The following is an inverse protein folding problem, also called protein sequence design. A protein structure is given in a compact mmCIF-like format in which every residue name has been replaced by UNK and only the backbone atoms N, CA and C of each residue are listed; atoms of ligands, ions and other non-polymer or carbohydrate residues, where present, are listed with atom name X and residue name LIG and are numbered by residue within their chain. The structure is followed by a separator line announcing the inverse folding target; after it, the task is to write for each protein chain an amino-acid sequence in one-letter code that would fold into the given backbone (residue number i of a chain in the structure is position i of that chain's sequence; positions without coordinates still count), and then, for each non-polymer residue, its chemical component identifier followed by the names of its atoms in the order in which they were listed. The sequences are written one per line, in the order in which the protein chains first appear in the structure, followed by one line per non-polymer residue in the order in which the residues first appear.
data_IF_389486329088
#
_entry.id   IF_389486329088
#
_cell.length_a   1.000
_cell.length_b   1.000
_cell.length_c   1.000
_cell.angle_alpha   90.00
_cell.angle_beta   90.00
_cell.angle_gamma   90.00
#
_symmetry.space_group_name_H-M   'P 1'
#
loop_
_entity.id
_entity.type
_entity.pdbx_description
1 polymer ?
#
# COMPACT_ATOMS: atom_id res chain seq x y z
N UNK A 1 -1.94 -35.18 9.80
CA UNK A 1 -2.51 -34.72 10.93
C UNK A 1 -2.09 -33.79 11.45
N UNK A 2 -2.38 -32.28 11.61
CA UNK A 2 -2.10 -31.61 12.44
C UNK A 2 -1.84 -32.02 14.18
N UNK A 3 -0.81 -31.69 14.66
CA UNK A 3 -0.89 -32.58 16.33
C UNK A 3 -1.37 -31.44 16.89
N UNK A 4 -1.36 -31.25 18.01
CA UNK A 4 -1.88 -30.43 19.13
C UNK A 4 -0.96 -29.59 19.11
N UNK A 5 0.30 -29.20 18.62
CA UNK A 5 0.76 -28.32 18.55
C UNK A 5 1.11 -27.50 17.32
N UNK A 6 -0.11 -27.99 16.26
CA UNK A 6 0.40 -27.54 14.96
C UNK A 6 -0.42 -25.71 15.02
N UNK A 7 0.11 -24.97 14.71
CA UNK A 7 -0.78 -23.87 14.39
C UNK A 7 -0.49 -23.32 12.83
N UNK A 8 -2.31 -23.32 12.22
CA UNK A 8 -2.83 -22.67 11.45
C UNK A 8 -2.18 -21.49 10.75
N UNK A 9 -0.88 -20.88 10.36
CA UNK A 9 -0.70 -19.02 10.43
C UNK A 9 -1.45 -18.84 8.88
N UNK A 10 -2.30 -17.69 8.82
CA UNK A 10 -3.06 -17.66 7.85
C UNK A 10 -2.30 -16.00 7.45
N UNK A 11 -1.63 -16.22 5.86
CA UNK A 11 -0.89 -14.99 5.74
C UNK A 11 -2.03 -14.46 4.55
N UNK A 12 -2.49 -12.85 4.57
CA UNK A 12 -3.03 -12.66 3.70
C UNK A 12 -2.12 -12.23 2.56
N UNK A 13 -2.53 -12.38 1.28
CA UNK A 13 -1.78 -12.50 -0.23
C UNK A 13 -1.08 -10.85 -0.09
N UNK A 14 -0.07 -10.53 -0.52
CA UNK A 14 0.73 -9.18 -0.99
C UNK A 14 1.49 -9.82 -2.04
N UNK A 15 1.26 -8.04 -3.36
CA UNK A 15 2.42 -8.84 -4.19
C UNK A 15 3.56 -7.16 -4.55
N UNK A 16 4.10 -7.53 -5.11
CA UNK A 16 4.98 -6.18 -5.33
C UNK A 16 4.86 -6.07 -7.35
N UNK A 17 4.80 -4.71 -6.86
CA UNK A 17 4.31 -4.28 -8.82
C UNK A 17 5.77 -3.48 -8.82
N UNK A 18 6.67 -3.58 -10.09
CA UNK A 18 7.77 -2.85 -10.11
C UNK A 18 7.61 -2.44 -11.62
N UNK A 19 8.26 -1.07 -11.69
CA UNK A 19 8.51 -0.55 -12.92
C UNK A 19 9.76 -0.15 -13.60
N UNK A 20 9.98 -0.85 -14.42
CA UNK A 20 10.98 -1.02 -15.51
C UNK A 20 11.29 0.32 -16.53
N UNK A 21 12.63 0.43 -16.86
CA UNK A 21 12.67 1.34 -17.96
C UNK A 21 13.27 0.32 -19.14
N UNK A 22 13.23 1.53 -20.39
CA UNK A 22 13.66 0.48 -21.25
C UNK A 22 15.02 -0.03 -21.54
N UNK A 23 16.02 0.00 -20.43
CA UNK A 23 17.30 -0.48 -20.16
C UNK A 23 17.23 -1.65 -19.34
N UNK A 24 15.92 -1.54 -18.62
CA UNK A 24 15.90 -3.01 -17.90
C UNK A 24 16.03 -2.40 -16.61
N UNK A 25 16.63 -1.41 -15.90
CA UNK A 25 16.16 -0.44 -14.79
C UNK A 25 15.43 -0.26 -13.97
N UNK A 26 15.64 -1.15 -12.68
CA UNK A 26 13.95 -0.82 -11.90
C UNK A 26 13.87 1.13 -11.79
N UNK A 27 13.01 1.36 -11.83
CA UNK A 27 12.78 2.89 -11.57
C UNK A 27 11.73 3.00 -10.05
N UNK A 28 11.01 1.67 -9.68
CA UNK A 28 9.78 2.09 -8.75
C UNK A 28 9.42 0.64 -8.55
N UNK A 29 8.63 0.73 -7.51
CA UNK A 29 7.72 0.01 -7.28
C UNK A 29 6.89 0.25 -6.04
N UNK A 30 5.71 -0.82 -6.09
CA UNK A 30 4.72 -0.27 -5.29
C UNK A 30 4.39 -2.13 -4.14
N UNK A 31 3.93 -1.96 -3.32
CA UNK A 31 4.03 -3.39 -2.37
C UNK A 31 2.73 -3.05 -1.73
N UNK A 32 1.79 -4.41 -2.10
CA UNK A 32 0.45 -3.61 -1.87
C UNK A 32 0.13 -5.35 -1.05
N UNK A 33 -0.80 -5.12 -0.27
CA UNK A 33 -1.44 -6.34 1.06
C UNK A 33 -2.65 -6.41 0.98
N UNK A 34 -3.23 -7.39 1.44
CA UNK A 34 -4.63 -7.33 1.68
C UNK A 34 -4.72 -7.37 3.64
N UNK A 35 -5.47 -5.97 3.78
CA UNK A 35 -5.61 -6.30 5.44
C UNK A 35 -7.04 -6.70 5.99
N UNK A 36 -7.89 -6.83 7.07
CA UNK A 36 -8.81 -7.45 7.47
C UNK A 36 -9.43 -6.15 7.49
N UNK A 37 -8.75 -4.85 7.91
CA UNK A 37 -9.16 -3.55 8.20
C UNK A 37 -8.26 -2.48 8.01
N UNK A 38 -8.72 -1.31 8.06
CA UNK A 38 -8.05 -0.53 8.31
C UNK A 38 -8.65 0.86 8.21
N UNK A 39 -8.12 2.01 9.18
CA UNK A 39 -8.59 3.35 9.72
C UNK A 39 -9.44 4.11 8.48
N UNK A 40 -10.95 3.78 9.28
CA UNK A 40 -11.67 4.79 8.30
C UNK A 40 -12.41 3.82 7.39
N UNK A 41 -11.93 2.56 6.91
CA UNK A 41 -12.72 1.70 5.77
C UNK A 41 -13.75 1.16 6.70
N UNK A 42 -14.37 0.27 6.06
CA UNK A 42 -15.59 -0.79 6.36
C UNK A 42 -14.43 -1.88 6.87
N UNK A 43 -15.56 -2.09 7.95
CA UNK A 43 -14.54 -3.13 8.85
C UNK A 43 -15.24 -4.57 8.74
N UNK A 44 -16.15 -4.62 7.77
CA UNK A 44 -16.88 -5.69 7.35
C UNK A 44 -15.82 -6.55 5.82
N UNK A 45 -15.07 -5.73 5.39
CA UNK A 45 -14.24 -6.27 4.04
C UNK A 45 -13.03 -5.95 4.17
N UNK A 46 -12.43 -6.87 3.23
CA UNK A 46 -10.59 -6.58 3.46
C UNK A 46 -10.58 -5.63 2.66
N UNK A 47 -9.25 -4.62 3.21
CA UNK A 47 -8.94 -3.57 2.62
C UNK A 47 -7.39 -4.13 1.78
N UNK A 48 -7.41 -2.98 0.30
CA UNK A 48 -6.24 -3.56 -0.01
C UNK A 48 -5.44 -2.42 0.27
N UNK A 49 -4.31 -2.45 1.30
CA UNK A 49 -3.15 -2.12 1.94
C UNK A 49 -1.98 -1.25 0.83
N UNK A 50 -1.22 -0.13 0.95
CA UNK A 50 -0.38 0.07 -0.01
C UNK A 50 1.04 -0.13 1.50
N UNK A 51 1.75 -0.81 1.47
CA UNK A 51 2.68 -0.54 2.22
C UNK A 51 3.91 -0.01 1.95
N UNK A 52 4.18 0.36 0.75
CA UNK A 52 5.49 0.78 0.03
C UNK A 52 5.42 1.08 -1.47
N UNK A 53 5.79 2.38 -1.49
CA UNK A 53 5.18 3.15 -2.81
C UNK A 53 6.44 4.32 -3.48
N UNK A 54 7.45 3.89 -4.03
CA UNK A 54 8.27 4.35 -4.40
C UNK A 54 9.10 4.51 -6.40
N UNK A 55 9.01 5.75 -6.79
CA UNK A 55 9.43 5.91 -7.72
C UNK A 55 10.74 6.97 -7.90
N UNK A 56 11.73 6.45 -8.32
CA UNK A 56 13.25 7.22 -8.71
C UNK A 56 12.81 8.50 -8.82
N UNK A 57 13.79 9.67 -8.50
CA UNK A 57 13.59 11.52 -8.69
C UNK A 57 13.41 11.37 -9.72
N UNK A 58 14.50 10.87 -10.73
CA UNK A 58 14.22 11.45 -12.40
C UNK A 58 12.94 10.10 -13.11
N UNK A 59 12.12 9.88 -12.43
CA UNK A 59 10.95 9.28 -13.38
C UNK A 59 9.83 9.57 -12.61
N UNK A 60 9.83 10.27 -11.77
CA UNK A 60 8.84 11.05 -10.65
C UNK A 60 7.90 12.19 -12.13
N UNK A 61 6.88 11.98 -12.06
CA UNK A 61 5.78 13.38 -12.53
C UNK A 61 5.62 12.74 -14.46
N UNK A 62 5.93 11.31 -14.32
CA UNK A 62 5.74 10.81 -15.72
C UNK A 62 4.63 9.72 -15.93
N UNK A 63 3.97 9.78 -14.86
CA UNK A 63 2.87 8.51 -14.88
C UNK A 63 3.25 7.30 -13.91
N UNK A 64 4.87 7.09 -13.61
CA UNK A 64 4.90 5.43 -13.26
C UNK A 64 4.21 5.62 -12.05
N UNK A 65 4.16 6.48 -10.75
CA UNK A 65 3.48 5.80 -9.43
C UNK A 65 1.90 5.82 -9.96
N UNK A 66 1.52 6.75 -10.84
CA UNK A 66 0.00 6.69 -11.10
C UNK A 66 -0.36 5.09 -11.72
N UNK A 67 0.42 4.34 -12.51
CA UNK A 67 0.22 3.41 -13.14
C UNK A 67 0.45 1.85 -12.36
N UNK A 68 1.89 2.58 -11.22
CA UNK A 68 1.71 1.11 -10.16
C UNK A 68 0.70 1.26 -9.70
N UNK A 69 0.36 2.37 -8.97
CA UNK A 69 -1.47 2.52 -8.05
C UNK A 69 -2.65 2.01 -8.98
N UNK A 70 -2.51 2.15 -10.15
CA UNK A 70 -3.84 1.66 -10.83
C UNK A 70 -3.59 0.01 -10.96
N UNK A 71 -2.45 -0.50 -11.06
CA UNK A 71 -2.20 -2.13 -10.94
C UNK A 71 -2.49 -2.50 -9.66
N UNK A 72 -1.62 -1.55 -8.54
CA UNK A 72 -2.38 -2.00 -6.95
C UNK A 72 -3.49 -2.34 -6.77
N UNK A 73 -4.60 -1.23 -7.26
CA UNK A 73 -6.07 -1.08 -7.13
C UNK A 73 -6.98 -1.75 -8.12
N UNK A 74 -6.29 -2.19 -9.35
CA UNK A 74 -7.26 -3.83 -9.86
C UNK A 74 -6.70 -5.00 -9.32
N UNK A 75 -5.53 -5.21 -8.76
CA UNK A 75 -5.45 -6.00 -7.63
C UNK A 75 -6.24 -6.69 -6.49
N UNK A 76 -6.59 -5.22 -6.13
CA UNK A 76 -7.52 -5.26 -5.13
C UNK A 76 -8.25 -5.69 -5.12
N UNK A 77 -9.02 -5.32 -6.62
CA UNK A 77 -10.10 -5.42 -7.10
C UNK A 77 -10.60 -7.16 -7.23
N UNK A 78 -9.38 -7.63 -7.27
CA UNK A 78 -9.64 -8.73 -8.05
C UNK A 78 -9.74 -9.82 -6.54
N UNK A 79 -9.22 -9.21 -5.75
CA UNK A 79 -9.40 -9.72 -4.24
C UNK A 79 -10.71 -9.21 -3.24
N UNK A 80 -11.84 -8.49 -4.24
CA UNK A 80 -13.15 -8.19 -3.54
C UNK A 80 -13.02 -7.15 -2.89
N UNK A 81 -11.75 -6.55 -2.71
CA UNK A 81 -11.70 -4.99 -1.96
C UNK A 81 -12.71 -3.89 -2.27
N UNK A 82 -13.54 -3.12 -1.77
CA UNK A 82 -13.89 -1.75 -2.62
C UNK A 82 -13.43 -1.01 -1.89
N UNK A 83 -12.13 -0.50 -0.99
CA UNK A 83 -11.37 0.13 -0.46
C UNK A 83 -9.89 0.09 -0.36
N UNK A 84 -8.95 1.03 -0.86
CA UNK A 84 -7.82 0.73 -0.49
C UNK A 84 -7.58 1.99 0.59
N UNK A 85 -6.30 1.38 1.02
CA UNK A 85 -5.42 2.26 2.61
C UNK A 85 -4.16 2.49 2.16
N UNK A 86 -3.78 3.37 3.02
CA UNK A 86 -2.22 3.78 2.65
C UNK A 86 -2.03 4.49 3.92
N UNK A 87 -0.73 4.91 4.17
CA UNK A 87 -0.33 6.08 5.78
C UNK A 87 0.99 6.95 4.52
N UNK A 88 1.56 7.61 5.27
CA UNK A 88 2.13 8.32 4.57
C UNK A 88 2.51 9.43 6.43
N UNK A 89 4.27 9.94 6.41
CA UNK A 89 4.46 10.33 7.29
C UNK A 89 3.88 11.99 7.36
N UNK A 90 3.55 12.31 8.96
CA UNK A 90 2.30 13.43 8.81
C UNK A 90 3.25 14.74 8.65
N UNK A 91 4.83 14.72 8.16
CA UNK A 91 5.89 15.24 7.77
C UNK A 91 5.87 15.22 6.84
N UNK A 92 5.54 14.07 5.81
CA UNK A 92 5.59 13.83 4.12
C UNK A 92 4.78 14.68 3.59
N UNK A 93 4.80 16.03 3.41
CA UNK A 93 3.25 16.45 2.59
C UNK A 93 3.33 16.19 1.24
N UNK A 94 4.70 16.11 0.58
CA UNK A 94 4.60 14.97 -1.15
C UNK A 94 4.31 14.04 -0.89
N UNK A 95 3.85 13.53 -0.12
CA UNK A 95 3.01 11.80 -0.36
C UNK A 95 1.94 12.36 0.09
N UNK A 96 1.27 12.86 0.95
CA UNK A 96 0.11 13.48 0.87
C UNK A 96 -0.23 13.91 -0.07
N UNK A 97 0.11 15.20 -0.36
CA UNK A 97 -0.59 15.58 -2.51
C UNK A 97 -0.72 14.51 -3.17
N UNK A 98 0.47 13.67 -3.31
CA UNK A 98 0.42 12.72 -4.48
C UNK A 98 -1.07 12.02 -4.36
N UNK A 99 -1.07 11.65 -2.83
CA UNK A 99 -2.41 10.71 -2.19
C UNK A 99 -3.82 11.43 -2.98
N UNK A 100 -3.82 12.30 -2.49
CA UNK A 100 -4.94 13.40 -2.00
C UNK A 100 -5.29 13.44 -3.93
N UNK A 101 -4.22 13.60 -4.73
CA UNK A 101 -4.45 13.72 -6.50
C UNK A 101 -4.82 13.10 -7.13
N UNK A 102 -4.21 11.67 -6.32
CA UNK A 102 -4.86 10.22 -7.34
C UNK A 102 -6.36 9.96 -6.21
N UNK A 103 -6.92 10.48 -5.73
CA UNK A 103 -8.34 10.69 -5.31
C UNK A 103 -8.51 10.05 -3.42
N UNK A 104 -7.60 9.66 -2.73
CA UNK A 104 -7.01 9.12 -1.56
C UNK A 104 -7.54 10.28 -1.00
N UNK A 105 -8.24 10.45 0.13
CA UNK A 105 -8.29 11.25 1.21
C UNK A 105 -8.07 10.77 2.72
N UNK A 106 -7.67 12.12 3.80
CA UNK A 106 -6.78 11.72 5.03
C UNK A 106 -8.65 11.14 6.01
N UNK A 107 -8.23 10.13 6.22
CA UNK A 107 -9.10 9.94 7.21
C UNK A 107 -8.61 9.91 8.67
N UNK A 108 -7.32 9.81 8.87
CA UNK A 108 -6.63 9.85 10.64
C UNK A 108 -5.41 10.63 10.76
N UNK A 109 -4.93 11.08 11.62
CA UNK A 109 -3.48 11.53 11.83
C UNK A 109 -3.06 10.50 13.17
N UNK A 110 -1.94 10.47 13.34
CA UNK A 110 -1.20 9.29 14.23
C UNK A 110 0.16 10.00 14.80
N UNK A 111 0.35 9.90 16.03
CA UNK A 111 1.52 10.47 16.42
C UNK A 111 2.16 9.11 17.21
N UNK A 112 3.14 8.46 17.05
CA UNK A 112 3.94 7.40 17.76
C UNK A 112 4.62 7.95 19.01
N UNK A 113 4.79 7.18 19.94
CA UNK A 113 5.50 7.57 21.40
C UNK A 113 6.61 6.38 21.37
N UNK A 114 7.55 6.59 22.15
CA UNK A 114 8.63 5.46 22.68
C UNK A 114 9.49 5.89 24.23
N UNK A 115 9.71 4.81 24.71
CA UNK A 115 10.52 5.40 25.90
C UNK A 115 11.49 4.59 26.01
N UNK A 116 12.74 4.76 26.13
CA UNK A 116 14.02 3.65 26.66
C UNK A 116 13.50 3.32 28.02
N UNK A 117 13.80 2.24 28.35
CA UNK A 117 13.56 1.85 29.65
C UNK A 117 14.65 1.79 30.39
#
# INVERSE_FOLDING_TARGET
MLGDNASVVLTMPLIIFVAEATDGTLVGFLEVDLRSHADGCNPSRSVGYIEGWYVTEDHRQSGVGKKLLDNAEEWARSHRCVEMASDALIDNELSQRVHEALGYEVVDRCVHYRKRL
#
